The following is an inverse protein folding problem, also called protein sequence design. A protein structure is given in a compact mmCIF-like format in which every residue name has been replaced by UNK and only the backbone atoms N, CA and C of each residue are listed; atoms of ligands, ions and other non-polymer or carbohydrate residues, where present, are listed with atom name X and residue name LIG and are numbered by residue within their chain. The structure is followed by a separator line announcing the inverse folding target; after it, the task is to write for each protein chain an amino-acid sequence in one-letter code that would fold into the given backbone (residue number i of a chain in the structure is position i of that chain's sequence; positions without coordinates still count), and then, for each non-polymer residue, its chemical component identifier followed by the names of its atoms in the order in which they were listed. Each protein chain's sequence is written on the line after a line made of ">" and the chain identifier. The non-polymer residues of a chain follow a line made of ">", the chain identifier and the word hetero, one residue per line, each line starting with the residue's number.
data_IF_654599689726
#
_entry.id   IF_654599689726
#
_cell.length_a   1.000
_cell.length_b   1.000
_cell.length_c   1.000
_cell.angle_alpha   90.00
_cell.angle_beta   90.00
_cell.angle_gamma   90.00
#
_symmetry.space_group_name_H-M   'P 1'
#
loop_
_entity.id
_entity.type
_entity.pdbx_description
1 polymer ?
#
# COMPACT_ATOMS: atom_id res chain seq x y z
N UNK A 1 16.54 17.81 19.60
CA UNK A 1 16.74 17.75 18.30
C UNK A 1 15.66 16.49 17.49
N UNK A 2 15.24 16.81 16.37
CA UNK A 2 14.92 15.72 15.71
C UNK A 2 15.54 15.00 14.93
N UNK A 3 15.00 13.49 15.16
CA UNK A 3 15.59 12.54 14.26
C UNK A 3 14.82 12.49 13.14
N UNK A 4 16.11 11.95 12.00
CA UNK A 4 15.78 11.78 10.61
C UNK A 4 15.44 10.69 10.23
N UNK A 5 13.90 10.64 9.58
CA UNK A 5 13.15 8.90 9.32
C UNK A 5 13.66 9.04 7.78
N UNK A 6 14.20 7.92 7.17
CA UNK A 6 13.82 7.66 5.56
C UNK A 6 12.54 6.97 5.78
N UNK A 7 11.89 6.71 4.60
CA UNK A 7 10.95 6.18 4.27
C UNK A 7 11.31 5.64 2.65
N UNK A 8 11.28 4.37 2.34
CA UNK A 8 11.05 4.13 0.93
C UNK A 8 9.89 3.61 0.34
N UNK A 9 8.70 4.06 0.05
CA UNK A 9 7.79 3.62 -0.06
C UNK A 9 7.56 2.67 -1.81
N UNK A 10 8.01 1.56 -1.89
CA UNK A 10 7.94 0.94 -2.68
C UNK A 10 6.62 0.42 -3.17
N UNK A 11 6.59 0.00 -4.53
CA UNK A 11 5.60 -0.84 -5.18
C UNK A 11 4.68 -2.15 -4.59
N UNK A 12 5.60 -2.22 -4.13
CA UNK A 12 5.32 -4.04 -3.37
C UNK A 12 5.79 -4.03 -2.48
N UNK A 13 6.69 -3.50 -1.06
CA UNK A 13 7.64 -3.72 -0.39
C UNK A 13 8.12 -2.17 0.05
N UNK A 14 7.66 -1.95 1.75
CA UNK A 14 8.42 -0.55 2.15
C UNK A 14 9.45 -0.70 3.15
N UNK A 15 9.91 0.37 3.43
CA UNK A 15 11.48 0.00 4.28
C UNK A 15 11.26 1.89 5.02
N UNK A 16 11.56 1.38 6.54
CA UNK A 16 11.74 2.86 6.89
C UNK A 16 13.20 2.56 7.80
N UNK A 17 13.54 3.85 7.79
CA UNK A 17 15.23 3.68 8.40
C UNK A 17 15.12 4.92 9.30
N UNK A 18 16.28 4.77 10.16
CA UNK A 18 16.51 6.01 11.09
C UNK A 18 18.00 5.87 11.09
N UNK A 19 19.12 6.81 11.49
CA UNK A 19 20.49 7.57 11.54
C UNK A 19 20.40 7.16 12.60
N UNK A 20 21.58 6.07 12.83
CA UNK A 20 22.12 5.61 13.93
C UNK A 20 23.64 6.28 14.12
N UNK A 21 23.63 7.41 15.16
CA UNK A 21 25.24 7.86 14.31
C UNK A 21 25.52 8.59 12.97
N UNK A 22 26.45 7.90 12.69
CA UNK A 22 26.57 8.03 11.25
C UNK A 22 26.02 7.57 9.88
N UNK A 23 25.52 6.07 10.61
CA UNK A 23 24.83 5.28 9.40
C UNK A 23 23.52 4.97 9.88
N UNK A 24 22.85 4.73 8.44
CA UNK A 24 21.53 4.24 8.10
C UNK A 24 21.47 3.34 9.00
N UNK A 25 20.30 2.90 9.73
CA UNK A 25 19.85 2.02 10.06
C UNK A 25 18.49 1.50 10.07
N UNK A 26 17.79 0.28 8.99
CA UNK A 26 16.70 -0.09 8.63
C UNK A 26 16.18 -0.39 9.74
N UNK A 27 14.70 -0.07 9.80
CA UNK A 27 13.51 -0.74 11.29
C UNK A 27 13.22 -1.80 10.96
N UNK A 28 12.85 -2.56 11.94
CA UNK A 28 12.34 -3.88 12.19
C UNK A 28 10.67 -3.36 11.87
N UNK A 29 10.12 -3.97 11.11
CA UNK A 29 8.27 -4.09 11.87
C UNK A 29 8.05 -4.94 12.74
N UNK A 30 6.76 -4.67 12.99
CA UNK A 30 5.94 -5.89 14.38
C UNK A 30 6.00 -7.15 14.13
N UNK A 31 6.42 -7.77 12.96
CA UNK A 31 6.56 -8.97 12.70
C UNK A 31 8.12 -9.10 12.34
N UNK A 32 9.12 -8.59 12.92
CA UNK A 32 10.68 -8.57 12.81
C UNK A 32 11.36 -8.62 11.64
N UNK A 33 10.15 -8.16 10.62
CA UNK A 33 10.93 -8.23 8.93
C UNK A 33 11.21 -6.73 8.99
N UNK A 34 12.56 -6.33 7.60
CA UNK A 34 13.10 -4.98 7.97
C UNK A 34 11.71 -4.70 6.48
N UNK A 35 11.31 -5.02 5.60
CA UNK A 35 10.53 -4.58 4.77
C UNK A 35 9.04 -5.00 5.05
N UNK A 36 8.35 -3.81 4.60
CA UNK A 36 6.77 -4.20 5.14
C UNK A 36 6.28 -4.41 3.65
N UNK A 37 5.01 -5.45 3.95
CA UNK A 37 4.27 -5.37 1.93
C UNK A 37 3.51 -4.16 1.99
N UNK A 38 3.95 -3.17 0.95
CA UNK A 38 3.08 -2.31 0.56
C UNK A 38 1.52 -2.40 0.37
N UNK A 39 1.16 -3.04 1.10
CA UNK A 39 -0.72 -3.23 1.36
C UNK A 39 -1.37 -3.11 2.65
N UNK A 40 -2.90 -2.78 2.28
CA UNK A 40 -3.35 -2.19 3.66
C UNK A 40 -4.74 -2.94 3.21
N UNK A 41 -5.64 -3.60 3.72
CA UNK A 41 -7.01 -4.24 4.06
C UNK A 41 -7.75 -3.52 5.02
N UNK A 42 -9.11 -3.37 4.79
CA UNK A 42 -10.01 -3.16 5.53
C UNK A 42 -11.05 -4.17 5.62
N UNK A 43 -10.86 -4.38 7.13
CA UNK A 43 -11.90 -5.76 7.59
C UNK A 43 -13.15 -4.90 8.30
N UNK A 44 -14.12 -6.31 8.76
CA UNK A 44 -15.75 -5.41 9.41
C UNK A 44 -15.20 -4.30 10.22
N UNK A 45 -15.76 -3.46 10.59
CA UNK A 45 -15.95 -2.62 11.83
C UNK A 45 -15.07 -1.44 11.21
N UNK A 46 -14.70 -1.05 10.12
CA UNK A 46 -13.66 -0.31 10.45
C UNK A 46 -12.07 -0.48 10.38
N UNK A 47 -11.84 -2.07 10.49
CA UNK A 47 -10.41 -2.65 11.02
C UNK A 47 -9.62 -2.44 9.83
N UNK A 48 -8.51 -1.43 10.35
CA UNK A 48 -7.44 -1.39 9.27
C UNK A 48 -6.01 -2.35 9.62
N UNK A 49 -5.85 -2.64 8.68
CA UNK A 49 -4.44 -3.58 8.64
C UNK A 49 -3.21 -3.08 8.07
N UNK A 50 -2.21 -3.36 7.77
CA UNK A 50 -1.30 -2.80 7.18
C UNK A 50 -0.24 -4.18 7.20
N UNK A 51 0.48 -4.01 6.21
CA UNK A 51 1.90 -4.89 5.59
C UNK A 51 1.11 -6.30 5.69
N UNK A 52 2.16 -7.34 6.47
CA UNK A 52 1.66 -8.57 6.49
C UNK A 52 0.70 -9.60 7.02
N UNK A 53 -0.03 -8.94 8.04
CA UNK A 53 -1.15 -9.04 8.40
C UNK A 53 -2.13 -8.80 7.13
N UNK A 54 -1.87 -7.50 6.84
CA UNK A 54 -3.05 -7.22 5.46
C UNK A 54 -3.05 -8.20 4.43
N UNK A 55 -1.75 -8.73 4.28
CA UNK A 55 -1.44 -9.48 2.67
C UNK A 55 -1.99 -10.97 3.28
N UNK A 56 -1.64 -11.24 4.58
CA UNK A 56 -2.82 -12.26 5.02
C UNK A 56 -4.37 -12.68 4.66
N UNK A 57 -4.71 -10.99 4.81
CA UNK A 57 -6.37 -10.71 4.63
C UNK A 57 -6.67 -10.80 3.68
N UNK A 58 -6.20 -11.14 2.48
CA UNK A 58 -6.09 -11.04 0.99
C UNK A 58 -6.99 -12.21 0.76
N UNK A 59 -5.98 -13.27 1.31
CA UNK A 59 -6.82 -14.40 0.83
C UNK A 59 -8.64 -14.53 1.14
N UNK A 60 -9.28 -14.01 2.18
CA UNK A 60 -10.11 -13.66 2.70
C UNK A 60 -11.17 -13.08 2.40
N UNK A 61 -10.36 -11.67 2.26
CA UNK A 61 -11.23 -10.72 1.87
C UNK A 61 -10.47 -9.78 0.69
N UNK A 62 -10.20 -10.32 -0.33
CA UNK A 62 -9.18 -9.52 -1.59
C UNK A 62 -10.13 -8.54 -1.62
N UNK A 63 -11.63 -8.08 -1.75
CA UNK A 63 -12.18 -7.38 -2.47
C UNK A 63 -11.92 -5.96 -1.90
N UNK A 64 -11.51 -5.90 -0.11
CA UNK A 64 -11.21 -5.03 0.51
C UNK A 64 -9.24 -4.58 0.86
N UNK A 65 -8.38 -5.32 0.45
CA UNK A 65 -7.11 -5.72 0.27
C UNK A 65 -6.75 -5.18 -0.93
N UNK A 66 -5.78 -4.17 -0.62
CA UNK A 66 -5.52 -3.08 -1.99
C UNK A 66 -3.96 -3.11 -1.76
N UNK A 67 -3.43 -3.46 -2.89
CA UNK A 67 -2.25 -3.68 -3.23
C UNK A 67 -1.52 -2.97 -4.49
N UNK A 68 -0.13 -2.70 -4.66
CA UNK A 68 0.44 -1.77 -5.87
C UNK A 68 -0.08 -0.52 -6.36
N UNK A 69 -0.75 0.10 -5.19
CA UNK A 69 -1.67 1.20 -5.09
C UNK A 69 -0.76 2.43 -5.72
N UNK A 70 0.87 2.52 -6.12
CA UNK A 70 1.77 3.25 -6.38
C UNK A 70 1.30 3.23 -7.49
N UNK A 71 0.70 2.27 -8.30
CA UNK A 71 0.81 2.32 -9.96
C UNK A 71 -0.21 3.11 -9.93
N UNK A 72 -1.36 3.60 -9.60
CA UNK A 72 -2.64 4.04 -9.57
C UNK A 72 -1.81 5.90 -9.84
N UNK A 73 -0.95 6.19 -8.62
CA UNK A 73 -0.96 7.36 -8.32
C UNK A 73 -0.32 8.43 -9.52
N UNK A 74 -1.06 9.56 -10.04
CA UNK A 74 -0.75 10.20 -10.80
C UNK A 74 -1.54 9.88 -11.43
N UNK A 75 -2.46 9.08 -11.81
CA UNK A 75 -2.76 8.65 -13.22
C UNK A 75 -4.42 8.80 -13.21
N UNK A 76 -4.66 9.14 -14.38
CA UNK A 76 -6.31 8.92 -14.58
C UNK A 76 -6.94 7.93 -14.44
N UNK A 77 -8.59 7.78 -14.13
CA UNK A 77 -9.00 6.53 -14.43
C UNK A 77 -9.13 5.79 -15.66
N UNK A 78 -8.93 6.96 -16.94
CA UNK A 78 -8.96 6.32 -18.15
C UNK A 78 -7.67 6.12 -19.02
N UNK A 79 -6.58 6.44 -18.03
CA UNK A 79 -5.21 5.94 -18.64
C UNK A 79 -5.20 4.33 -19.25
N UNK A 80 -4.98 3.66 -19.82
CA UNK A 80 -4.74 2.29 -20.58
C UNK A 80 -3.84 1.46 -19.18
N UNK A 81 -3.33 1.83 -18.92
CA UNK A 81 -2.35 0.97 -17.81
C UNK A 81 -3.22 1.06 -17.11
N UNK A 82 -4.43 2.15 -16.15
CA UNK A 82 -5.17 1.52 -14.92
C UNK A 82 -6.39 0.96 -15.50
N UNK A 83 -7.06 0.59 -16.79
CA UNK A 83 -7.54 0.10 -17.66
C UNK A 83 -7.17 -1.45 -17.48
N UNK A 84 -6.38 -1.76 -17.50
CA UNK A 84 -5.51 -2.98 -17.77
C UNK A 84 -5.30 -3.53 -16.43
N UNK A 85 -4.88 -2.66 -15.62
CA UNK A 85 -5.02 -2.57 -14.09
C UNK A 85 -6.16 -3.51 -13.29
N UNK A 86 -7.16 -2.62 -13.72
CA UNK A 86 -8.50 -2.51 -13.21
C UNK A 86 -9.22 -4.40 -13.62
N UNK A 87 -8.57 -4.73 -14.64
CA UNK A 87 -9.18 -6.26 -15.03
C UNK A 87 -8.29 -7.16 -14.29
N UNK A 88 -7.30 -7.09 -13.40
CA UNK A 88 -6.07 -7.95 -13.32
C UNK A 88 -6.68 -7.69 -11.50
N UNK A 89 -7.06 -6.88 -11.11
CA UNK A 89 -6.81 -6.91 -9.49
C UNK A 89 -8.29 -6.88 -9.08
N UNK A 90 -8.05 -7.88 -7.82
CA UNK A 90 -9.53 -8.22 -7.21
C UNK A 90 -10.31 -6.90 -6.62
N UNK A 91 -9.83 -5.91 -5.87
CA UNK A 91 -10.49 -5.01 -5.57
C UNK A 91 -11.03 -3.86 -6.85
N UNK A 92 -12.10 -3.31 -6.74
CA UNK A 92 -12.53 -2.20 -7.30
C UNK A 92 -11.52 -0.78 -7.53
N UNK A 93 -11.40 -0.27 -8.54
CA UNK A 93 -10.74 0.94 -9.44
C UNK A 93 -11.96 1.90 -9.32
N UNK A 94 -12.56 2.78 -9.25
CA UNK A 94 -12.86 3.45 -9.58
C UNK A 94 -12.60 4.84 -9.99
N UNK A 95 -13.73 5.85 -10.55
CA UNK A 95 -13.12 7.41 -11.23
C UNK A 95 -13.86 8.28 -10.37
N UNK A 96 -12.49 9.15 -9.58
CA UNK A 96 -12.91 10.20 -8.84
C UNK A 96 -13.66 11.24 -9.44
N UNK A 97 -14.48 12.09 -9.01
CA UNK A 97 -14.84 13.45 -9.54
C UNK A 97 -13.75 14.09 -10.98
N UNK A 98 -12.50 14.25 -10.06
CA UNK A 98 -11.90 15.04 -11.05
C UNK A 98 -11.01 13.77 -12.14
N UNK A 99 -11.61 12.70 -12.49
CA UNK A 99 -11.15 11.68 -13.35
C UNK A 99 -10.17 11.22 -12.91
N UNK A 100 -9.35 11.12 -11.64
CA UNK A 100 -8.39 10.46 -11.12
C UNK A 100 -8.55 9.07 -10.88
N UNK A 101 -7.67 8.04 -10.94
CA UNK A 101 -7.86 6.75 -10.56
C UNK A 101 -8.33 6.48 -9.06
N UNK A 102 -9.13 5.81 -8.30
CA UNK A 102 -9.15 5.95 -6.80
C UNK A 102 -9.67 4.51 -6.47
N UNK A 103 -9.34 3.79 -5.50
CA UNK A 103 -10.05 2.01 -5.05
C UNK A 103 -11.15 2.45 -4.35
N UNK A 104 -12.17 2.03 -4.12
CA UNK A 104 -13.02 1.89 -3.38
C UNK A 104 -13.45 0.57 -2.27
N UNK A 105 -13.60 0.56 -1.14
CA UNK A 105 -13.65 0.00 -0.02
C UNK A 105 -14.88 -0.51 0.06
N UNK A 106 -15.31 -1.14 0.76
CA UNK A 106 -17.11 -2.16 1.02
C UNK A 106 -17.72 -2.02 0.50
#
# INVERSE_FOLDING_TARGET
>A
MGKVIGIDLGTTNSCISIMDGKDPKVIENAEGSRTTPSIISFGAESEKLVGQPAKRQGVTNPENTFFAIKRLMGRSFEDPMVQKDSDMVPFKIIKSENGDAWVESG
#
